data_IF_247072530956
#
_entry.id   IF_247072530956
#
_cell.length_a   1.000
_cell.length_b   1.000
_cell.length_c   1.000
_cell.angle_alpha   90.00
_cell.angle_beta   90.00
_cell.angle_gamma   90.00
#
_symmetry.space_group_name_H-M   'P 1'
#
loop_
_entity.id
_entity.type
_entity.pdbx_description
1 polymer ?
#
# COMPACT_ATOMS: atom_id res chain seq x y z
N UNK A 1 9.51 0.93 4.76
CA UNK A 1 9.31 2.35 4.45
C UNK A 1 10.34 3.25 5.10
N UNK A 2 11.04 4.47 4.67
CA UNK A 2 12.04 4.87 5.17
C UNK A 2 12.02 6.28 5.36
N UNK A 3 12.35 6.52 7.09
CA UNK A 3 11.94 7.54 7.53
C UNK A 3 12.81 8.75 7.40
N UNK A 4 13.57 8.63 6.82
CA UNK A 4 14.37 9.74 6.13
C UNK A 4 13.95 10.17 4.53
N UNK A 5 13.87 9.03 3.90
CA UNK A 5 13.62 9.24 2.71
C UNK A 5 12.00 9.69 2.52
N UNK A 6 11.46 9.61 3.40
CA UNK A 6 9.71 10.50 3.56
C UNK A 6 9.82 11.74 3.47
N UNK A 7 10.69 12.17 4.79
CA UNK A 7 10.99 13.74 4.69
C UNK A 7 11.54 14.34 3.51
N UNK A 8 12.52 13.40 3.18
CA UNK A 8 12.89 14.22 1.57
C UNK A 8 12.08 14.59 0.72
N UNK A 9 11.48 13.61 0.91
CA UNK A 9 10.22 13.81 -0.77
C UNK A 9 9.17 14.76 0.24
N UNK A 10 8.84 14.90 0.64
CA UNK A 10 7.60 15.60 1.86
C UNK A 10 7.57 16.55 2.77
N UNK A 11 9.02 16.31 3.54
CA UNK A 11 8.75 17.39 4.76
C UNK A 11 7.96 16.06 6.02
N UNK A 12 7.46 14.95 5.69
CA UNK A 12 6.77 14.05 6.81
C UNK A 12 7.58 13.21 6.97
N UNK A 13 6.99 12.36 8.22
CA UNK A 13 7.69 11.01 8.73
C UNK A 13 6.80 10.17 8.02
N UNK A 14 7.39 9.02 8.26
CA UNK A 14 7.07 7.45 7.11
C UNK A 14 5.70 6.62 7.80
N UNK A 15 4.58 7.24 8.84
CA UNK A 15 3.77 7.31 9.52
C UNK A 15 2.72 7.77 8.76
N UNK A 16 2.87 9.61 8.88
CA UNK A 16 2.28 10.03 7.86
C UNK A 16 2.46 9.79 6.61
N UNK A 17 3.40 9.87 5.68
CA UNK A 17 3.31 9.52 4.56
C UNK A 17 2.65 8.19 3.98
N UNK A 18 2.74 6.75 4.96
CA UNK A 18 1.64 5.44 4.49
C UNK A 18 0.31 5.69 4.48
N UNK A 19 -0.20 6.83 5.25
CA UNK A 19 -1.29 7.51 5.18
C UNK A 19 -2.05 8.10 4.34
N UNK A 20 -0.89 9.65 3.83
CA UNK A 20 -1.60 10.39 3.01
C UNK A 20 -1.16 9.90 1.66
N UNK A 21 -0.32 9.07 1.23
CA UNK A 21 -0.07 8.27 0.05
C UNK A 21 -1.63 7.61 -0.32
N UNK A 22 -1.82 6.63 0.39
CA UNK A 22 -3.06 5.64 0.10
C UNK A 22 -4.58 6.79 0.12
N UNK A 23 -4.46 7.85 1.26
CA UNK A 23 -6.04 9.10 0.54
C UNK A 23 -5.58 9.34 -0.65
N UNK A 24 -4.53 9.92 -0.94
CA UNK A 24 -4.24 11.00 -2.52
C UNK A 24 -4.57 9.35 -3.17
N UNK A 25 -4.35 8.23 -3.25
CA UNK A 25 -4.71 7.27 -4.62
C UNK A 25 -6.21 6.93 -4.35
N UNK A 26 -6.68 6.87 -3.41
CA UNK A 26 -8.17 7.04 -3.00
C UNK A 26 -8.90 7.72 -3.43
N UNK A 27 -8.36 9.48 -3.71
CA UNK A 27 -8.46 10.34 -4.19
C UNK A 27 -9.08 9.97 -5.98
N UNK A 28 -7.86 9.81 -6.27
CA UNK A 28 -7.67 9.74 -7.63
C UNK A 28 -8.35 8.98 -8.90
N UNK A 29 -8.31 7.92 -7.73
CA UNK A 29 -9.45 6.40 -8.21
C UNK A 29 -10.52 7.11 -8.53
N UNK A 30 -11.39 7.88 -7.57
CA UNK A 30 -12.22 8.39 -7.86
C UNK A 30 -12.72 9.51 -8.47
N UNK A 31 -11.77 10.22 -9.07
CA UNK A 31 -11.52 11.51 -10.12
C UNK A 31 -11.98 10.95 -11.13
N UNK A 32 -10.70 9.91 -11.25
CA UNK A 32 -10.30 8.51 -12.87
C UNK A 32 -11.77 8.04 -13.28
N UNK A 33 -12.72 7.75 -12.05
CA UNK A 33 -14.15 7.23 -12.60
C UNK A 33 -13.80 5.77 -11.86
N UNK A 34 -13.00 5.36 -11.92
CA UNK A 34 -12.75 3.84 -11.41
C UNK A 34 -13.19 3.43 -10.06
N UNK A 35 -13.46 4.59 -8.98
CA UNK A 35 -13.91 3.87 -7.86
C UNK A 35 -14.84 4.57 -7.51
N UNK A 36 -15.42 5.55 -8.56
CA UNK A 36 -16.60 6.68 -8.38
C UNK A 36 -18.15 5.83 -8.59
N UNK A 37 -19.02 5.54 -7.13
CA UNK A 37 -20.26 4.63 -7.72
C UNK A 37 -20.72 5.28 -6.18
N UNK A 38 -22.63 5.39 -6.31
CA UNK A 38 -23.21 6.18 -5.37
C UNK A 38 -22.84 4.90 -4.02
N UNK A 39 -23.09 5.84 -3.23
CA UNK A 39 -23.08 4.72 -1.88
C UNK A 39 -22.02 4.68 -1.16
N UNK A 40 -22.03 4.31 0.20
CA UNK A 40 -20.94 4.13 0.78
C UNK A 40 -20.24 2.90 1.17
N UNK A 41 -18.62 3.00 0.60
CA UNK A 41 -18.19 2.08 0.43
C UNK A 41 -16.64 2.01 1.07
N UNK A 42 -16.25 0.49 1.22
CA UNK A 42 -15.02 0.21 2.11
C UNK A 42 -14.25 -0.34 1.08
N UNK A 43 -12.41 -0.34 1.42
CA UNK A 43 -11.70 -0.68 0.16
C UNK A 43 -11.70 -2.00 -0.19
N UNK A 44 -12.10 -2.81 -0.01
CA UNK A 44 -12.00 -4.72 0.11
C UNK A 44 -13.03 -4.46 -0.76
N UNK A 45 -14.36 -3.35 -0.96
CA UNK A 45 -15.31 -3.71 -2.14
C UNK A 45 -14.84 -3.18 -3.48
N UNK A 46 -14.07 -2.42 -3.76
CA UNK A 46 -13.24 -1.88 -4.76
C UNK A 46 -12.14 -3.11 -5.98
N UNK A 47 -12.45 -3.03 -6.79
CA UNK A 47 -11.18 -3.46 -8.27
C UNK A 47 -9.93 -3.28 -6.81
N UNK A 48 -9.02 -3.72 -6.35
CA UNK A 48 -7.62 -3.77 -6.20
C UNK A 48 -6.76 -3.06 -7.09
N UNK A 49 -6.54 -3.64 -8.23
CA UNK A 49 -5.63 -3.57 -9.45
C UNK A 49 -5.09 -2.44 -9.38
N UNK A 50 -5.95 -1.29 -9.62
CA UNK A 50 -5.13 0.18 -10.06
C UNK A 50 -4.79 0.60 -8.57
N UNK A 51 -5.08 0.44 -7.61
CA UNK A 51 -4.93 1.09 -6.37
C UNK A 51 -3.58 0.04 -6.01
N UNK A 52 -3.16 -1.01 -5.91
CA UNK A 52 -1.95 -1.93 -5.79
C UNK A 52 -0.76 -1.59 -6.82
N UNK A 53 -1.13 -1.05 -8.24
CA UNK A 53 -0.36 -0.54 -9.04
C UNK A 53 0.22 1.28 -8.79
N UNK A 54 -1.09 1.66 -8.17
CA UNK A 54 -0.44 3.05 -7.83
C UNK A 54 0.09 3.18 -6.25
N UNK A 55 0.16 1.66 -5.38
CA UNK A 55 1.05 2.45 -4.03
C UNK A 55 2.33 2.02 -4.49
N UNK A 56 2.66 1.08 -6.18
CA UNK A 56 4.26 1.09 -5.96
C UNK A 56 4.30 2.46 -7.09
N UNK A 57 3.55 2.89 -7.26
CA UNK A 57 4.27 3.76 -8.43
C UNK A 57 4.14 5.46 -7.78
N UNK A 58 3.43 5.56 -6.40
CA UNK A 58 3.73 6.57 -5.53
C UNK A 58 4.21 5.92 -4.06
N UNK A 59 5.36 5.59 -4.30
CA UNK A 59 6.18 5.61 -3.11
C UNK A 59 5.84 4.21 -2.16
N UNK A 60 5.03 3.65 -2.19
CA UNK A 60 4.57 2.47 -1.36
C UNK A 60 5.19 0.90 -2.09
N UNK A 61 6.05 0.75 -2.43
CA UNK A 61 6.09 -0.86 -2.96
C UNK A 61 5.72 -1.71 -2.12
N UNK A 62 4.91 -2.43 -2.35
CA UNK A 62 4.43 -3.85 -1.86
C UNK A 62 5.35 -5.18 -2.24
N UNK A 63 5.19 -6.04 -1.48
CA UNK A 63 5.43 -7.65 -1.69
C UNK A 63 4.58 -8.58 -1.06
N UNK A 64 4.56 -9.41 -1.99
CA UNK A 64 3.80 -10.63 -1.69
C UNK A 64 4.93 -11.99 -1.53
N UNK A 65 4.64 -12.16 -0.22
CA UNK A 65 5.77 -13.39 0.36
C UNK A 65 4.77 -14.46 0.69
N UNK A 66 4.96 -15.58 0.12
CA UNK A 66 4.27 -16.86 0.71
C UNK A 66 4.28 -17.15 2.22
N UNK A 67 3.94 -17.11 2.77
CA UNK A 67 4.22 -17.84 4.12
C UNK A 67 4.99 -19.44 4.31
N UNK A 68 5.73 -19.69 4.68
CA UNK A 68 6.74 -21.17 4.51
C UNK A 68 6.59 -21.87 6.67
N UNK A 69 6.28 -22.69 7.05
CA UNK A 69 6.19 -22.71 8.35
C UNK A 69 8.24 -22.90 8.23
N UNK A 70 7.61 -22.69 9.76
CA UNK A 70 8.95 -22.45 10.84
C UNK A 70 9.97 -23.70 10.31
N UNK A 71 9.45 -24.85 10.46
CA UNK A 71 9.81 -25.83 9.91
C UNK A 71 10.55 -26.21 8.76
N UNK A 72 10.61 -25.18 7.58
CA UNK A 72 11.41 -25.64 6.42
C UNK A 72 12.50 -24.86 6.24
N UNK A 73 12.06 -23.39 7.01
CA UNK A 73 13.02 -22.29 6.74
C UNK A 73 14.65 -22.45 8.18
N UNK A 74 14.15 -23.64 8.72
CA UNK A 74 15.26 -23.40 9.88
C UNK A 74 15.77 -24.39 10.43
N UNK A 75 17.07 -25.12 10.15
CA UNK A 75 17.41 -26.79 10.02
C UNK A 75 17.46 -26.71 11.51
N UNK A 76 16.09 -28.16 11.69
CA UNK A 76 16.59 -28.48 13.83
C UNK A 76 17.85 -28.96 13.47
N UNK A 77 17.89 -28.16 14.77
CA UNK A 77 19.25 -28.31 15.68
C UNK A 77 19.23 -29.26 16.25
N UNK A 78 20.12 -30.96 16.02
CA UNK A 78 19.72 -32.08 17.11
C UNK A 78 20.18 -31.63 18.33
#
# INVERSE_FOLDING_TARGET
>A
CDHQEAYRETGAQAVSYTTGVPAMIGAKLMCEGAWLEPGVWNMEQRDPDPFMRDLNAFGLPWKDIEFRPLDEVAPQQE
#
